data_IF_681369861499
#
_entry.id   IF_681369861499
#
_cell.length_a   1.000
_cell.length_b   1.000
_cell.length_c   1.000
_cell.angle_alpha   90.00
_cell.angle_beta   90.00
_cell.angle_gamma   90.00
#
_symmetry.space_group_name_H-M   'P 1'
#
loop_
_entity.id
_entity.type
_entity.pdbx_description
1 polymer ?
#
# COMPACT_ATOMS: atom_id res chain seq x y z
N UNK A 1 -4.80 21.98 -10.91
CA UNK A 1 -4.49 20.65 -11.07
C UNK A 1 -4.08 21.51 -12.84
N UNK A 2 -2.80 20.57 -13.08
CA UNK A 2 -2.49 20.71 -14.67
C UNK A 2 -2.67 19.57 -15.35
N UNK A 3 -3.25 19.34 -16.27
CA UNK A 3 -3.39 18.09 -17.01
C UNK A 3 -2.48 17.11 -16.73
N UNK A 4 -0.74 16.99 -17.00
CA UNK A 4 -0.10 16.38 -16.47
C UNK A 4 -0.46 15.58 -15.40
N UNK A 5 -0.31 16.32 -14.30
CA UNK A 5 -0.34 16.03 -12.60
C UNK A 5 -1.75 15.00 -12.73
N UNK A 6 -2.69 15.32 -13.68
CA UNK A 6 -4.20 14.13 -13.72
C UNK A 6 -3.69 13.25 -14.09
N UNK A 7 -2.52 12.90 -15.58
CA UNK A 7 -2.41 11.97 -15.83
C UNK A 7 -1.50 11.03 -15.25
N UNK A 8 -0.55 11.54 -14.35
CA UNK A 8 0.24 10.53 -13.31
C UNK A 8 -0.47 10.15 -12.11
N UNK A 9 -1.43 11.10 -11.87
CA UNK A 9 -2.40 10.48 -10.74
C UNK A 9 -3.21 9.34 -11.43
N UNK A 10 -3.62 9.62 -12.80
CA UNK A 10 -4.51 7.63 -13.28
C UNK A 10 -3.37 6.92 -13.02
N UNK A 11 -2.40 6.88 -13.65
CA UNK A 11 -1.46 5.81 -13.98
C UNK A 11 -1.43 5.34 -12.45
N UNK A 12 -1.01 5.89 -11.63
CA UNK A 12 -0.55 5.63 -9.58
C UNK A 12 -1.66 4.41 -9.67
N UNK A 13 -2.76 5.46 -9.81
CA UNK A 13 -4.05 4.33 -8.84
C UNK A 13 -4.37 2.99 -10.22
N UNK A 14 -3.87 3.02 -11.36
CA UNK A 14 -4.23 1.80 -12.04
C UNK A 14 -2.81 0.78 -11.48
N UNK A 15 -1.58 1.66 -11.22
CA UNK A 15 -0.82 0.66 -11.27
C UNK A 15 -0.91 -0.02 -9.87
N UNK A 16 -1.48 0.74 -8.71
CA UNK A 16 -2.19 0.47 -7.00
C UNK A 16 -2.85 -0.93 -7.57
N UNK A 17 -4.34 -0.58 -8.42
CA UNK A 17 -5.39 -2.38 -8.47
C UNK A 17 -4.60 -3.04 -8.97
N UNK A 18 -3.20 -2.62 -10.09
CA UNK A 18 -2.76 -3.99 -10.58
C UNK A 18 -1.79 -4.63 -9.28
N UNK A 19 -1.57 -3.97 -8.47
CA UNK A 19 -0.23 -4.95 -7.81
C UNK A 19 -1.56 -5.16 -6.68
N UNK A 20 -2.68 -5.07 -6.17
CA UNK A 20 -3.29 -6.05 -5.40
C UNK A 20 -3.87 -6.52 -6.23
N UNK A 21 -4.28 -6.73 -7.53
CA UNK A 21 -4.34 -8.15 -8.05
C UNK A 21 -3.75 -8.97 -7.89
N UNK A 22 -2.12 -8.48 -8.50
CA UNK A 22 -1.48 -9.48 -8.98
C UNK A 22 -0.96 -10.04 -7.18
N UNK A 23 -0.82 -9.59 -6.06
CA UNK A 23 -0.88 -9.76 -5.16
C UNK A 23 -1.95 -11.15 -4.39
N UNK A 24 -3.25 -11.08 -4.54
CA UNK A 24 -4.43 -11.60 -4.10
C UNK A 24 -3.83 -12.91 -5.16
N UNK A 25 -3.84 -12.97 -6.19
CA UNK A 25 -3.89 -13.99 -7.15
C UNK A 25 -2.60 -14.81 -6.47
N UNK A 26 -1.34 -14.27 -6.71
CA UNK A 26 0.04 -14.78 -5.88
C UNK A 26 0.05 -15.60 -4.93
N UNK A 27 -0.76 -14.89 -4.00
CA UNK A 27 -1.08 -15.09 -2.21
C UNK A 27 -1.83 -16.46 -2.29
N UNK A 28 -2.71 -16.61 -3.89
CA UNK A 28 -3.83 -17.72 -3.63
C UNK A 28 -3.03 -18.98 -4.35
N UNK A 29 -1.87 -19.07 -4.67
CA UNK A 29 -1.09 -19.91 -4.99
C UNK A 29 -0.67 -20.84 -4.12
N UNK A 30 -0.48 -20.10 -3.16
CA UNK A 30 0.77 -20.71 -1.60
C UNK A 30 -0.95 -21.52 -0.79
N UNK A 31 -2.13 -20.83 -0.61
CA UNK A 31 -3.00 -21.69 -0.08
C UNK A 31 -2.55 -21.57 1.57
N UNK A 32 -3.87 -21.92 1.87
CA UNK A 32 -4.33 -21.88 3.52
C UNK A 32 -3.90 -20.69 4.31
N UNK A 33 -3.47 -20.81 5.78
CA UNK A 33 -2.88 -20.03 6.60
C UNK A 33 -1.41 -18.99 6.39
N UNK A 34 -0.55 -19.67 5.31
CA UNK A 34 0.74 -19.11 4.78
C UNK A 34 0.06 -18.23 4.06
N UNK A 35 -0.69 -18.48 2.84
CA UNK A 35 -1.17 -17.16 1.46
C UNK A 35 -2.15 -16.65 2.02
N UNK A 36 -2.87 -16.53 3.37
CA UNK A 36 -3.32 -15.83 3.69
C UNK A 36 -2.54 -14.95 4.60
N UNK A 37 -1.66 -15.24 5.05
CA UNK A 37 -0.24 -14.16 6.09
C UNK A 37 0.42 -13.22 5.14
N UNK A 38 1.25 -13.87 4.00
CA UNK A 38 1.52 -13.55 2.95
C UNK A 38 0.61 -12.58 2.00
N UNK A 39 -0.47 -12.36 2.25
CA UNK A 39 -1.48 -11.54 1.38
C UNK A 39 -1.50 -9.87 2.60
N UNK A 40 -1.87 -10.15 3.98
CA UNK A 40 -1.62 -9.44 5.09
C UNK A 40 -0.52 -8.41 4.81
N UNK A 41 0.97 -9.31 4.81
CA UNK A 41 2.01 -8.77 4.65
C UNK A 41 2.46 -7.65 3.39
N UNK A 42 1.67 -8.78 2.36
CA UNK A 42 1.68 -7.70 1.28
C UNK A 42 0.89 -6.26 1.12
N UNK A 43 0.02 -6.79 1.37
CA UNK A 43 -1.30 -5.30 1.90
C UNK A 43 -0.10 -4.06 2.37
N UNK A 44 0.27 -4.75 3.63
CA UNK A 44 1.74 -3.89 4.01
C UNK A 44 2.23 -3.18 3.79
N UNK A 45 3.00 -3.68 2.67
CA UNK A 45 4.26 -3.41 2.03
C UNK A 45 3.88 -2.74 0.48
N UNK A 46 2.13 -2.60 0.72
CA UNK A 46 1.60 -1.61 -0.90
C UNK A 46 1.08 -0.57 0.36
N UNK A 47 0.98 -0.31 0.94
CA UNK A 47 0.77 1.14 1.61
C UNK A 47 2.42 1.87 1.74
N UNK A 48 3.56 1.13 2.23
CA UNK A 48 4.60 1.34 2.64
C UNK A 48 4.93 2.10 1.42
N UNK A 49 4.70 1.38 0.09
CA UNK A 49 4.67 1.83 -1.69
C UNK A 49 4.62 3.12 -2.22
N UNK A 50 2.92 3.23 -1.35
CA UNK A 50 2.00 4.19 -1.48
C UNK A 50 2.89 5.46 -1.16
N UNK A 51 3.22 5.73 0.22
CA UNK A 51 3.52 6.24 0.92
C UNK A 51 5.07 7.05 0.68
N UNK A 52 6.27 6.04 -0.19
CA UNK A 52 7.07 6.12 -0.45
C UNK A 52 7.10 6.69 -1.61
N UNK A 53 6.03 6.25 -2.93
CA UNK A 53 5.85 6.84 -3.92
C UNK A 53 5.67 8.43 -3.97
N UNK A 54 4.39 8.64 -3.02
CA UNK A 54 3.45 9.84 -2.53
C UNK A 54 4.98 10.76 -2.19
N UNK A 55 5.80 10.50 -1.18
CA UNK A 55 6.69 11.48 -1.00
C UNK A 55 7.92 11.51 -2.23
N UNK A 56 8.70 10.57 -2.73
CA UNK A 56 8.96 11.08 -4.01
C UNK A 56 8.85 11.93 -5.59
N UNK A 57 7.38 11.90 -5.16
CA UNK A 57 6.50 12.72 -6.28
C UNK A 57 6.67 13.89 -5.93
N UNK A 58 6.37 14.25 -4.91
CA UNK A 58 6.72 15.66 -4.40
C UNK A 58 5.82 16.60 -4.89
N UNK A 59 5.80 17.51 -6.13
CA UNK A 59 4.84 18.36 -6.59
C UNK A 59 3.71 17.51 -7.48
N UNK A 60 3.70 16.72 -7.11
CA UNK A 60 2.72 15.54 -8.06
C UNK A 60 2.02 14.20 -7.46
N UNK A 61 2.34 14.96 -5.71
CA UNK A 61 1.59 14.17 -4.56
C UNK A 61 0.33 14.01 -4.39
N UNK A 62 -0.24 12.64 -4.44
CA UNK A 62 -1.71 13.08 -4.48
C UNK A 62 -1.86 13.28 -2.86
N UNK A 63 -1.44 12.81 -1.77
CA UNK A 63 -1.98 13.24 -0.60
C UNK A 63 -1.44 14.78 -0.27
N UNK A 64 -0.64 15.63 -0.85
CA UNK A 64 -0.46 16.64 -0.94
C UNK A 64 -1.63 17.53 -1.61
N UNK A 65 -2.10 17.24 -2.80
CA UNK A 65 -3.31 17.78 -3.74
C UNK A 65 -4.07 17.75 -2.91
N UNK A 66 -4.96 16.32 -1.81
CA UNK A 66 -6.22 16.11 -1.40
C UNK A 66 -6.64 16.72 -0.27
N UNK A 67 -5.03 16.49 0.33
CA UNK A 67 -5.37 16.12 2.20
C UNK A 67 -4.56 17.85 2.50
N UNK A 68 -4.04 18.93 1.48
CA UNK A 68 -3.62 20.37 2.19
C UNK A 68 -2.87 20.43 2.97
N UNK A 69 -3.23 21.10 3.95
CA UNK A 69 -2.49 21.37 5.70
C UNK A 69 -2.47 19.84 5.97
N UNK A 70 -3.04 19.37 6.15
CA UNK A 70 -3.14 17.61 6.37
C UNK A 70 -2.53 16.45 5.98
N UNK A 71 -1.94 17.05 4.91
CA UNK A 71 -0.86 16.01 3.96
C UNK A 71 0.23 15.21 5.40
N UNK A 72 0.40 15.83 6.27
CA UNK A 72 1.31 15.19 7.76
C UNK A 72 0.95 14.17 8.05
N UNK A 73 -0.18 14.41 8.40
CA UNK A 73 -1.12 13.51 9.23
C UNK A 73 -1.34 12.28 8.47
N UNK A 74 -1.85 12.45 7.35
CA UNK A 74 -2.47 11.44 6.37
C UNK A 74 -1.18 10.36 5.59
N UNK A 75 0.02 11.02 6.00
CA UNK A 75 1.23 10.01 5.75
C UNK A 75 1.20 9.35 6.60
N UNK A 76 1.68 9.97 8.06
CA UNK A 76 1.28 8.95 9.27
C UNK A 76 0.31 8.04 9.45
N UNK A 77 -0.88 8.24 8.97
CA UNK A 77 -1.54 6.95 9.31
C UNK A 77 -1.76 5.96 7.44
N UNK A 78 -1.07 6.63 6.65
CA UNK A 78 -0.67 5.49 5.42
C UNK A 78 -0.08 4.60 6.33
N UNK A 79 1.09 5.28 6.72
CA UNK A 79 2.47 4.70 7.34
C UNK A 79 1.90 3.55 8.44
N UNK A 80 1.17 4.03 9.81
CA UNK A 80 0.67 3.42 10.36
C UNK A 80 -0.41 2.28 9.94
N UNK A 81 -1.01 2.15 8.76
CA UNK A 81 -1.74 1.64 8.24
C UNK A 81 -0.98 -0.24 7.79
N UNK A 82 -0.21 0.59 6.95
CA UNK A 82 0.91 -0.89 6.63
C UNK A 82 1.57 -1.40 7.89
N UNK A 83 2.39 -0.58 9.10
CA UNK A 83 2.39 -1.32 10.30
C UNK A 83 1.66 -2.43 10.65
N UNK A 84 0.20 -1.77 10.79
CA UNK A 84 -1.31 -2.76 11.48
C UNK A 84 -1.34 -3.86 10.52
N UNK A 85 -0.78 -4.08 9.10
CA UNK A 85 -1.25 -5.14 8.04
C UNK A 85 -0.09 -5.90 7.99
N UNK A 86 1.23 -5.47 8.12
CA UNK A 86 2.30 -6.09 8.47
C UNK A 86 2.38 -7.01 9.71
N UNK A 87 2.34 -6.33 10.50
CA UNK A 87 2.02 -6.61 11.86
C UNK A 87 1.15 -7.82 12.16
N UNK A 88 -0.36 -7.89 11.83
CA UNK A 88 -1.19 -8.98 11.16
C UNK A 88 -0.96 -10.10 10.64
N UNK A 89 -0.15 -9.36 9.61
CA UNK A 89 0.27 -10.69 8.45
C UNK A 89 1.18 -11.45 9.09
N UNK A 90 2.32 -10.63 9.76
CA UNK A 90 3.99 -11.80 10.92
C UNK A 90 3.09 -12.53 11.89
N UNK A 91 2.26 -11.68 12.76
CA UNK A 91 1.69 -12.50 13.61
C UNK A 91 1.31 -13.60 13.19
N UNK A 92 0.21 -13.83 11.69
CA UNK A 92 -0.03 -15.54 10.95
C UNK A 92 0.98 -16.21 10.80
N UNK A 93 1.91 -15.78 10.43
CA UNK A 93 3.15 -16.15 10.14
C UNK A 93 3.77 -16.83 11.07
N UNK A 94 4.16 -16.06 12.51
CA UNK A 94 4.35 -16.70 13.48
C UNK A 94 3.40 -17.94 14.28
N UNK A 95 2.14 -18.23 14.04
CA UNK A 95 1.42 -19.05 14.64
C UNK A 95 1.50 -19.99 13.66
N UNK A 96 1.54 -19.85 12.28
CA UNK A 96 2.09 -21.44 11.72
C UNK A 96 3.43 -21.91 11.98
N UNK A 97 4.77 -21.22 12.13
CA UNK A 97 5.94 -21.56 12.46
C UNK A 97 6.64 -22.28 13.57
N UNK A 98 5.01 -22.11 14.87
CA UNK A 98 4.94 -22.93 16.18
C UNK A 98 3.95 -24.36 15.97
#
# INVERSE_FOLDING_TARGET
>A
MNLGQLLVQIFVVVIFFGILYSLKKTTQVYGGLIGAALNWIGMGIVFFSIEALDRVLGNLSFISSIAGGYAPMVHNLVLLLGLVFSTVGFSKLTKIAK
#
